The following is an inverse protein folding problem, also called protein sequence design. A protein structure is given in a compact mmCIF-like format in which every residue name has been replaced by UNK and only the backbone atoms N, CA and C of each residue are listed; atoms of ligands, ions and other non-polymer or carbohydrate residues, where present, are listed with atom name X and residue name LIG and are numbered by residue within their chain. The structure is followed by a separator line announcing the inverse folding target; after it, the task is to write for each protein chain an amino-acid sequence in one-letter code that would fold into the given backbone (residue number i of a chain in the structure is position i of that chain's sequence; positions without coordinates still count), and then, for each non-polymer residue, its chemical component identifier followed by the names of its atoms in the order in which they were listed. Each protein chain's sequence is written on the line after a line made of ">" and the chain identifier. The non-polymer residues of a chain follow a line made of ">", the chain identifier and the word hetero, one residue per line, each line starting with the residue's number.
data_IF_615061967584
#
_entry.id   IF_615061967584
#
_cell.length_a   1.000
_cell.length_b   1.000
_cell.length_c   1.000
_cell.angle_alpha   90.00
_cell.angle_beta   90.00
_cell.angle_gamma   90.00
#
_symmetry.space_group_name_H-M   'P 1'
#
loop_
_entity.id
_entity.type
_entity.pdbx_description
1 polymer ?
#
# COMPACT_ATOMS: atom_id res chain seq x y z
N UNK A 1 7.46 35.41 -51.56
CA UNK A 1 6.29 34.80 -50.95
C UNK A 1 6.31 34.26 -49.50
N UNK A 2 5.98 35.28 -48.60
CA UNK A 2 5.61 35.05 -47.11
C UNK A 2 4.36 34.28 -46.83
N UNK A 3 4.06 33.18 -46.27
CA UNK A 3 3.37 32.43 -45.75
C UNK A 3 2.92 33.68 -44.35
N UNK A 4 1.41 33.94 -44.40
CA UNK A 4 0.52 34.54 -43.29
C UNK A 4 -0.44 33.59 -42.71
N UNK A 5 0.52 33.49 -41.41
CA UNK A 5 0.09 32.32 -40.36
C UNK A 5 -1.32 33.45 -39.65
N UNK A 6 -2.20 32.56 -40.28
CA UNK A 6 -3.56 33.13 -39.47
C UNK A 6 -3.93 32.24 -37.74
N UNK A 7 -3.37 33.62 -37.14
CA UNK A 7 -3.91 33.17 -35.87
C UNK A 7 -5.07 33.06 -35.74
N UNK A 8 -5.81 32.11 -35.70
CA UNK A 8 -7.30 32.41 -35.04
C UNK A 8 -7.48 33.27 -33.28
N UNK A 9 -7.90 34.27 -33.79
CA UNK A 9 -7.85 35.41 -32.47
C UNK A 9 -9.54 34.97 -32.12
N UNK A 10 -9.13 33.48 -31.46
CA UNK A 10 -10.30 33.55 -30.57
C UNK A 10 -10.67 34.30 -29.22
N UNK A 11 -11.36 35.55 -29.89
CA UNK A 11 -11.82 36.62 -28.51
C UNK A 11 -12.62 35.63 -27.05
N UNK A 12 -12.02 35.84 -25.97
CA UNK A 12 -11.87 35.05 -24.44
C UNK A 12 -13.19 34.91 -23.72
N UNK A 13 -13.89 34.57 -24.10
CA UNK A 13 -15.73 33.81 -23.54
C UNK A 13 -15.89 35.02 -22.82
N UNK A 14 -16.98 35.32 -22.43
CA UNK A 14 -17.52 36.48 -22.01
C UNK A 14 -17.37 35.98 -19.96
N UNK A 15 -16.81 36.54 -19.17
CA UNK A 15 -16.73 35.49 -17.63
C UNK A 15 -18.42 36.39 -17.01
N UNK A 16 -19.09 35.96 -16.69
CA UNK A 16 -20.10 35.84 -15.35
C UNK A 16 -19.97 35.97 -14.22
N UNK A 17 -20.11 36.45 -12.95
CA UNK A 17 -20.16 36.27 -12.11
C UNK A 17 -21.93 36.02 -12.00
N UNK A 18 -21.36 34.41 -10.53
CA UNK A 18 -22.42 34.04 -10.50
C UNK A 18 -22.31 33.97 -8.51
N UNK A 19 -23.57 34.42 -8.08
CA UNK A 19 -23.48 34.31 -6.53
C UNK A 19 -24.83 33.37 -6.19
N UNK A 20 -24.91 32.32 -5.74
CA UNK A 20 -25.72 31.45 -5.02
C UNK A 20 -26.15 31.49 -3.42
N UNK A 21 -27.37 32.05 -2.86
CA UNK A 21 -27.21 31.93 -2.04
C UNK A 21 -27.19 30.27 -1.01
N UNK A 22 -26.67 29.82 -0.29
CA UNK A 22 -26.84 28.49 0.23
C UNK A 22 -27.85 27.68 0.93
N UNK A 23 -28.76 29.01 0.95
CA UNK A 23 -29.93 28.63 1.26
C UNK A 23 -31.13 28.33 0.97
N UNK A 24 -30.43 28.33 -0.66
CA UNK A 24 -31.31 28.07 -1.88
C UNK A 24 -30.95 26.46 -2.25
N UNK A 25 -29.87 26.11 -1.91
CA UNK A 25 -29.14 24.91 -2.47
C UNK A 25 -29.64 23.75 -1.48
N UNK A 26 -30.41 22.50 -2.15
CA UNK A 26 -31.13 21.60 -1.38
C UNK A 26 -29.98 20.58 -0.65
N UNK A 27 -29.84 20.52 0.26
CA UNK A 27 -28.24 19.26 0.78
C UNK A 27 -29.03 17.88 0.42
N UNK A 28 -27.75 17.35 -0.21
CA UNK A 28 -27.64 16.11 -1.22
C UNK A 28 -26.62 15.01 -0.21
N UNK A 29 -27.10 13.88 0.05
CA UNK A 29 -25.99 13.20 0.15
C UNK A 29 -24.77 12.64 -0.87
N UNK A 30 -23.69 12.76 -0.40
CA UNK A 30 -22.66 12.32 -1.44
C UNK A 30 -22.96 10.53 -1.80
N UNK A 31 -23.23 10.25 -2.97
CA UNK A 31 -23.31 9.05 -3.78
C UNK A 31 -22.02 8.45 -4.25
N UNK A 32 -21.96 7.00 -4.40
CA UNK A 32 -20.78 6.32 -5.21
C UNK A 32 -21.44 5.63 -6.33
N UNK A 33 -20.14 5.11 -7.02
CA UNK A 33 -20.24 4.29 -7.63
C UNK A 33 -19.97 3.24 -7.45
N UNK A 34 -18.95 2.78 -6.77
CA UNK A 34 -18.44 2.16 -5.76
C UNK A 34 -18.14 2.31 -4.33
N UNK A 35 -18.76 1.64 -3.47
CA UNK A 35 -19.01 2.26 -1.53
C UNK A 35 -17.75 2.91 -1.10
N UNK A 36 -17.68 4.03 -0.91
CA UNK A 36 -16.11 4.33 -0.21
C UNK A 36 -15.00 4.61 -0.38
N UNK A 37 -15.07 3.85 -2.19
CA UNK A 37 -13.77 3.92 -2.67
C UNK A 37 -14.26 4.65 -4.42
N UNK A 38 -15.23 4.53 -5.15
CA UNK A 38 -15.05 5.98 -6.41
C UNK A 38 -16.21 6.40 -6.00
N UNK A 39 -16.42 7.89 -5.50
CA UNK A 39 -17.53 8.63 -5.65
C UNK A 39 -18.05 9.12 -6.71
N UNK A 40 -19.44 9.21 -7.30
CA UNK A 40 -20.15 10.01 -8.24
C UNK A 40 -19.61 11.32 -8.03
N UNK A 41 -19.61 12.11 -9.60
CA UNK A 41 -19.45 13.44 -9.87
C UNK A 41 -17.96 13.92 -9.62
N UNK A 42 -16.73 12.87 -9.70
CA UNK A 42 -15.33 13.83 -9.77
C UNK A 42 -14.88 12.46 -9.60
N UNK A 43 -13.30 12.43 -10.30
CA UNK A 43 -12.49 11.45 -10.40
C UNK A 43 -11.54 10.62 -9.61
N UNK A 44 -11.59 9.94 -9.45
CA UNK A 44 -10.92 8.71 -8.38
C UNK A 44 -9.56 8.08 -9.79
N UNK A 45 -8.50 8.36 -8.81
CA UNK A 45 -7.22 7.91 -9.29
C UNK A 45 -6.73 6.30 -8.78
N UNK A 46 -6.47 5.38 -10.21
CA UNK A 46 -5.98 4.36 -10.31
C UNK A 46 -4.41 4.99 -10.16
N UNK A 47 -3.74 4.30 -9.16
CA UNK A 47 -1.77 4.37 -9.33
C UNK A 47 -1.08 3.27 -9.24
N UNK A 48 -0.27 3.01 -10.19
CA UNK A 48 0.52 2.30 -9.53
C UNK A 48 1.41 1.72 -10.56
N UNK A 49 2.74 1.65 -10.58
CA UNK A 49 3.69 1.10 -11.65
C UNK A 49 3.19 0.18 -13.04
N UNK A 50 3.54 0.24 -13.99
CA UNK A 50 3.71 -0.95 -15.04
C UNK A 50 3.51 -1.83 -14.88
N UNK A 51 2.54 -2.65 -15.52
CA UNK A 51 2.06 -4.16 -14.42
C UNK A 51 1.14 -4.55 -13.89
N UNK A 52 0.97 -3.56 -12.82
CA UNK A 52 0.28 -4.19 -11.39
C UNK A 52 -0.88 -4.46 -11.93
N UNK A 53 -1.25 -4.62 -13.20
CA UNK A 53 -3.04 -4.67 -13.60
C UNK A 53 -4.06 -3.57 -13.44
N UNK A 54 -4.11 -2.53 -13.35
CA UNK A 54 -4.71 -1.21 -13.54
C UNK A 54 -5.51 -1.72 -14.90
N UNK A 55 -5.43 -1.89 -15.38
CA UNK A 55 -6.12 -1.50 -16.64
C UNK A 55 -6.99 -2.60 -16.74
N UNK A 56 -6.80 -3.60 -16.73
CA UNK A 56 -7.36 -5.01 -16.76
C UNK A 56 -8.33 -5.00 -15.62
N UNK A 57 -7.63 -4.39 -14.48
CA UNK A 57 -9.08 -4.40 -12.75
C UNK A 57 -10.13 -2.86 -13.60
N UNK A 58 -9.38 -2.23 -14.45
CA UNK A 58 -10.44 -1.11 -14.97
C UNK A 58 -11.41 -1.70 -15.98
N UNK A 59 -11.12 -2.68 -16.45
CA UNK A 59 -12.15 -3.41 -16.74
C UNK A 59 -13.02 -4.61 -16.97
N UNK A 60 -12.48 -5.30 -15.56
CA UNK A 60 -13.60 -5.65 -14.25
C UNK A 60 -14.30 -4.69 -13.53
N UNK A 61 -14.01 -3.83 -13.28
CA UNK A 61 -14.72 -2.40 -13.07
C UNK A 61 -16.10 -2.38 -13.94
N UNK A 62 -15.51 -1.99 -15.16
CA UNK A 62 -15.91 -1.87 -16.32
C UNK A 62 -17.66 -2.86 -16.22
N UNK A 63 -17.01 -4.39 -16.10
CA UNK A 63 -17.94 -5.31 -16.11
C UNK A 63 -19.02 -5.08 -14.77
N UNK A 64 -18.41 -5.16 -14.07
CA UNK A 64 -19.25 -4.80 -12.80
C UNK A 64 -20.22 -3.67 -12.94
N UNK A 65 -19.98 -2.58 -13.35
CA UNK A 65 -20.81 -1.30 -13.75
C UNK A 65 -22.14 -1.79 -14.80
N UNK A 66 -21.40 -2.65 -15.96
CA UNK A 66 -22.63 -2.86 -16.88
C UNK A 66 -23.53 -4.41 -16.32
N UNK A 67 -23.34 -4.78 -15.61
CA UNK A 67 -24.00 -5.58 -14.57
C UNK A 67 -24.90 -5.30 -13.35
N UNK A 68 -24.19 -4.38 -12.75
CA UNK A 68 -25.15 -3.36 -11.66
C UNK A 68 -24.51 -4.15 -10.28
N UNK A 69 -23.66 -4.50 -10.14
CA UNK A 69 -23.11 -5.63 -9.38
C UNK A 69 -22.18 -4.74 -8.39
N UNK A 70 -21.85 -3.64 -8.57
CA UNK A 70 -21.27 -2.91 -7.47
C UNK A 70 -22.34 -2.57 -6.21
N UNK A 71 -21.72 -2.49 -5.25
CA UNK A 71 -22.17 -1.47 -4.21
C UNK A 71 -21.99 -0.33 -4.18
N UNK A 72 -22.92 0.35 -5.20
CA UNK A 72 -23.31 1.71 -4.92
C UNK A 72 -24.74 2.40 -5.62
N UNK A 73 -24.86 3.47 -5.99
CA UNK A 73 -25.85 4.25 -6.13
C UNK A 73 -26.73 3.53 -7.37
N UNK A 74 -25.88 2.51 -8.26
CA UNK A 74 -26.01 1.68 -9.47
C UNK A 74 -26.26 0.82 -9.21
N UNK A 75 -26.15 0.09 -7.88
CA UNK A 75 -26.31 -1.60 -7.16
C UNK A 75 -28.07 -1.73 -7.95
N UNK A 76 -27.73 -3.14 -8.58
CA UNK A 76 -28.96 -3.61 -9.67
C UNK A 76 -29.15 -2.69 -10.78
N UNK A 77 -28.53 -2.04 -10.86
CA UNK A 77 -29.31 -0.91 -12.28
C UNK A 77 -28.01 -0.69 -13.13
N UNK A 78 -27.95 -1.74 -14.16
CA UNK A 78 -26.96 -1.80 -15.07
C UNK A 78 -27.12 -0.42 -15.88
N UNK A 79 -25.55 -0.40 -16.04
CA UNK A 79 -25.32 1.01 -16.81
C UNK A 79 -24.03 1.07 -17.38
N UNK A 80 -24.16 2.13 -18.34
CA UNK A 80 -22.92 1.86 -19.65
C UNK A 80 -21.86 2.81 -19.16
N UNK A 81 -20.65 2.30 -19.70
CA UNK A 81 -19.38 3.21 -19.24
C UNK A 81 -18.50 3.26 -20.47
N UNK A 82 -18.05 4.23 -20.57
CA UNK A 82 -17.46 5.00 -21.79
C UNK A 82 -15.39 4.74 -21.86
N UNK A 83 -15.04 4.29 -22.51
CA UNK A 83 -13.31 4.31 -22.67
C UNK A 83 -12.92 5.18 -23.22
N UNK A 84 -11.96 5.78 -22.83
CA UNK A 84 -11.27 6.92 -23.46
C UNK A 84 -9.79 6.53 -23.64
N UNK A 85 -8.99 6.93 -24.36
CA UNK A 85 -7.47 6.86 -24.41
C UNK A 85 -6.87 5.11 -24.43
N UNK A 86 -7.46 4.30 -24.22
CA UNK A 86 -6.68 2.55 -24.29
C UNK A 86 -5.77 2.55 -25.37
N UNK A 87 -4.83 2.49 -25.24
CA UNK A 87 -3.25 2.39 -25.28
C UNK A 87 -3.54 0.76 -26.28
N UNK A 88 -4.20 0.09 -25.97
CA UNK A 88 -4.34 -1.21 -26.21
C UNK A 88 -5.31 -1.57 -27.27
N UNK A 89 -5.03 -2.12 -28.44
CA UNK A 89 -6.21 -2.38 -29.38
C UNK A 89 -7.39 -2.96 -28.82
N UNK A 90 -8.66 -2.23 -29.64
CA UNK A 90 -9.78 -2.52 -29.10
C UNK A 90 -10.14 -4.01 -29.56
N UNK A 91 -10.05 -4.38 -30.53
CA UNK A 91 -10.22 -5.31 -30.88
C UNK A 91 -9.38 -6.78 -30.55
N UNK A 92 -8.11 -6.72 -29.82
CA UNK A 92 -7.59 -7.63 -29.89
C UNK A 92 -7.11 -8.24 -28.76
N UNK A 93 -7.16 -6.96 -28.03
CA UNK A 93 -6.94 -6.67 -26.39
C UNK A 93 -8.08 -6.37 -25.39
N UNK A 94 -8.87 -5.26 -25.73
CA UNK A 94 -10.08 -4.78 -24.83
C UNK A 94 -11.17 -5.61 -24.86
N UNK A 95 -11.74 -5.56 -25.83
CA UNK A 95 -12.97 -6.30 -25.85
C UNK A 95 -12.58 -7.96 -25.59
N UNK A 96 -11.42 -8.82 -26.04
CA UNK A 96 -11.87 -10.17 -25.33
C UNK A 96 -11.29 -9.71 -23.97
N UNK A 97 -10.76 -8.96 -23.17
CA UNK A 97 -10.66 -8.48 -22.11
C UNK A 97 -12.22 -8.01 -21.50
N UNK A 98 -12.81 -8.11 -21.78
CA UNK A 98 -14.47 -7.29 -21.35
C UNK A 98 -14.77 -8.40 -21.77
N UNK A 99 -15.19 -9.66 -22.62
CA UNK A 99 -15.83 -10.68 -22.40
C UNK A 99 -15.03 -11.56 -21.93
N UNK A 100 -13.54 -11.91 -21.54
CA UNK A 100 -13.72 -12.45 -20.37
C UNK A 100 -14.20 -12.01 -18.70
N UNK A 101 -14.14 -10.69 -18.88
CA UNK A 101 -14.67 -9.96 -17.47
C UNK A 101 -15.79 -10.19 -17.40
N UNK A 102 -16.87 -10.45 -18.07
CA UNK A 102 -18.40 -10.67 -18.36
C UNK A 102 -19.17 -9.68 -18.76
N UNK A 103 -18.26 -8.93 -18.89
CA UNK A 103 -19.08 -7.31 -19.32
C UNK A 103 -20.52 -7.14 -20.30
N UNK A 104 -21.57 -6.77 -20.17
CA UNK A 104 -22.52 -6.43 -21.29
C UNK A 104 -21.49 -5.69 -22.60
N UNK A 105 -21.35 -6.23 -23.65
CA UNK A 105 -20.72 -5.60 -24.43
C UNK A 105 -21.88 -4.32 -24.92
N UNK A 106 -23.13 -4.32 -25.05
CA UNK A 106 -24.23 -3.65 -25.62
C UNK A 106 -24.41 -2.23 -24.38
N UNK A 107 -23.29 -2.42 -23.52
CA UNK A 107 -23.29 -1.14 -22.08
C UNK A 107 -21.90 -0.67 -22.47
N UNK A 108 -20.97 -1.21 -23.15
CA UNK A 108 -19.48 -0.85 -22.87
C UNK A 108 -19.09 0.08 -24.33
N UNK A 109 -18.85 1.74 -24.48
CA UNK A 109 -18.46 2.32 -25.53
C UNK A 109 -17.21 3.02 -25.60
N UNK A 110 -16.77 2.83 -26.71
CA UNK A 110 -15.02 3.47 -27.14
C UNK A 110 -15.15 5.10 -27.31
N UNK A 111 -14.91 6.06 -26.84
CA UNK A 111 -14.85 7.01 -27.69
C UNK A 111 -13.52 7.68 -27.86
N UNK A 112 -13.71 7.73 -29.54
CA UNK A 112 -12.33 8.28 -30.29
C UNK A 112 -12.82 9.57 -30.97
N UNK A 113 -11.65 10.33 -31.42
CA UNK A 113 -12.17 11.76 -32.60
C UNK A 113 -11.55 11.18 -33.41
N UNK A 114 -12.34 11.83 -34.33
CA UNK A 114 -12.09 11.41 -35.74
C UNK A 114 -11.75 12.38 -36.43
N UNK A 115 -10.15 13.33 -36.95
CA UNK A 115 -9.99 14.50 -37.83
C UNK A 115 -9.53 13.39 -38.80
N UNK A 116 -9.49 14.76 -40.16
CA UNK A 116 -9.27 14.14 -41.67
C UNK A 116 -8.21 14.99 -41.82
N UNK A 117 -6.96 14.63 -42.25
CA UNK A 117 -5.96 15.52 -42.36
C UNK A 117 -5.60 15.18 -43.99
N UNK A 118 -5.33 16.25 -45.07
CA UNK A 118 -4.97 15.84 -46.08
C UNK A 118 -5.84 14.79 -46.69
N UNK A 119 -6.66 14.24 -46.72
CA UNK A 119 -7.62 12.95 -46.94
C UNK A 119 -7.68 11.88 -46.14
N UNK A 120 -7.23 12.06 -45.48
CA UNK A 120 -7.04 10.83 -44.59
C UNK A 120 -7.68 11.01 -43.12
N UNK A 121 -8.25 9.97 -42.81
CA UNK A 121 -9.12 9.63 -41.75
C UNK A 121 -8.13 9.31 -40.14
N UNK A 122 -7.49 10.16 -39.72
CA UNK A 122 -7.08 9.81 -38.07
C UNK A 122 -8.20 9.30 -36.92
N UNK A 123 -7.44 8.41 -36.56
CA UNK A 123 -8.66 8.11 -34.67
C UNK A 123 -7.62 9.00 -33.87
N UNK A 124 -7.70 9.89 -33.09
CA UNK A 124 -7.24 10.57 -32.20
C UNK A 124 -8.10 10.11 -30.38
N UNK A 125 -7.52 10.44 -29.39
CA UNK A 125 -7.70 10.32 -28.36
C UNK A 125 -8.58 11.82 -28.06
N UNK A 126 -9.73 12.29 -27.32
CA UNK A 126 -9.90 13.18 -27.12
C UNK A 126 -9.49 13.76 -26.23
N UNK A 127 -9.26 15.31 -26.09
CA UNK A 127 -8.42 16.73 -25.79
C UNK A 127 -9.53 17.16 -24.30
N UNK A 128 -9.45 16.64 -23.26
CA UNK A 128 -9.71 17.34 -22.18
C UNK A 128 -9.72 19.17 -22.56
N UNK A 129 -9.22 20.03 -23.08
CA UNK A 129 -9.22 21.11 -23.43
C UNK A 129 -10.12 21.90 -24.41
N UNK A 130 -10.12 20.71 -25.50
CA UNK A 130 -10.79 20.86 -26.56
C UNK A 130 -11.92 20.28 -26.99
N UNK A 131 -12.21 19.24 -26.44
CA UNK A 131 -12.97 17.80 -26.55
C UNK A 131 -14.11 18.17 -25.40
N UNK A 132 -14.40 18.98 -24.45
CA UNK A 132 -15.15 18.69 -23.18
C UNK A 132 -16.57 18.71 -23.59
N UNK A 133 -16.73 19.51 -24.87
CA UNK A 133 -18.32 19.56 -25.33
C UNK A 133 -18.67 18.32 -25.77
N UNK A 134 -17.57 17.26 -26.94
CA UNK A 134 -18.03 16.67 -27.32
C UNK A 134 -17.93 15.12 -26.41
N UNK A 135 -17.38 15.23 -25.35
CA UNK A 135 -17.17 14.34 -24.02
C UNK A 135 -18.66 14.52 -23.31
N UNK A 136 -18.78 15.42 -22.97
CA UNK A 136 -20.45 15.60 -22.78
C UNK A 136 -21.78 15.12 -23.37
N UNK A 137 -21.48 15.25 -24.90
CA UNK A 137 -22.51 14.93 -25.71
C UNK A 137 -22.36 12.85 -25.86
N UNK A 138 -21.48 12.71 -25.98
CA UNK A 138 -20.78 11.08 -25.29
C UNK A 138 -21.49 10.39 -24.37
N UNK A 139 -21.23 11.03 -23.20
CA UNK A 139 -21.87 11.08 -22.14
C UNK A 139 -23.50 10.58 -21.98
N UNK A 140 -23.64 11.98 -22.47
CA UNK A 140 -25.51 12.21 -22.42
C UNK A 140 -26.25 11.01 -23.47
N UNK A 141 -25.32 10.77 -25.13
CA UNK A 141 -25.85 9.67 -25.61
C UNK A 141 -25.97 8.47 -25.48
N UNK A 142 -25.00 7.52 -24.65
CA UNK A 142 -24.63 6.51 -24.44
C UNK A 142 -25.39 6.34 -22.75
N UNK A 143 -25.64 7.42 -21.88
CA UNK A 143 -26.39 7.09 -20.58
C UNK A 143 -25.01 6.65 -19.95
N UNK A 144 -23.73 7.04 -19.67
CA UNK A 144 -22.55 6.05 -19.12
C UNK A 144 -22.68 6.68 -17.52
N UNK A 145 -22.54 5.84 -16.40
CA UNK A 145 -22.24 6.21 -15.40
C UNK A 145 -21.17 6.26 -14.62
N UNK A 146 -19.76 5.57 -15.80
CA UNK A 146 -18.66 5.73 -16.03
C UNK A 146 -17.81 6.03 -16.53
N UNK A 147 -16.37 6.73 -16.76
CA UNK A 147 -15.92 7.20 -17.68
C UNK A 147 -14.48 6.12 -17.41
N UNK A 148 -14.10 5.52 -17.81
CA UNK A 148 -12.49 5.33 -18.04
C UNK A 148 -11.55 5.71 -18.62
N UNK A 149 -10.51 6.45 -18.19
CA UNK A 149 -9.40 6.74 -18.87
C UNK A 149 -8.06 6.15 -18.62
N UNK A 150 -7.54 5.76 -19.68
CA UNK A 150 -6.19 4.88 -19.13
C UNK A 150 -5.16 4.93 -20.79
N UNK A 151 -4.04 5.85 -20.23
CA UNK A 151 -3.69 6.41 -19.34
C UNK A 151 -4.62 7.74 -19.37
N UNK A 152 -4.70 8.46 -18.09
CA UNK A 152 -5.20 10.38 -17.71
C UNK A 152 -4.52 11.40 -18.82
N UNK A 153 -3.16 11.06 -19.07
CA UNK A 153 -2.06 11.54 -19.73
C UNK A 153 -2.36 11.80 -21.13
N UNK A 154 -2.89 10.85 -21.79
CA UNK A 154 -3.35 10.76 -23.12
C UNK A 154 -4.06 12.03 -23.17
N UNK A 155 -4.99 12.21 -22.19
CA UNK A 155 -5.96 13.24 -22.56
C UNK A 155 -5.60 15.23 -22.06
N UNK A 156 -4.21 15.21 -21.65
CA UNK A 156 -3.88 16.33 -20.74
C UNK A 156 -2.65 17.03 -21.59
N UNK A 157 -3.06 17.17 -23.31
CA UNK A 157 -1.98 18.04 -24.13
C UNK A 157 -1.79 18.99 -23.34
N UNK A 158 -0.09 18.92 -23.63
CA UNK A 158 1.01 20.28 -22.97
C UNK A 158 0.81 20.58 -21.75
N UNK A 159 0.25 20.01 -20.54
CA UNK A 159 0.07 20.00 -19.36
C UNK A 159 1.63 19.78 -18.62
N UNK A 160 2.09 20.66 -17.84
CA UNK A 160 2.82 20.02 -17.52
C UNK A 160 2.93 19.19 -15.56
N UNK A 161 2.83 17.81 -16.05
CA UNK A 161 2.50 16.88 -14.64
C UNK A 161 2.92 16.82 -13.43
N UNK A 162 3.98 17.30 -13.35
CA UNK A 162 4.49 17.70 -12.17
C UNK A 162 4.33 18.97 -11.51
N UNK A 163 3.54 19.39 -12.03
CA UNK A 163 2.83 21.30 -11.19
C UNK A 163 1.57 20.94 -11.08
N UNK A 164 0.93 20.52 -9.98
CA UNK A 164 -0.28 20.75 -9.19
C UNK A 164 -1.38 21.99 -9.90
N UNK A 165 -0.92 23.15 -9.99
CA UNK A 165 -1.48 23.82 -10.66
C UNK A 165 -2.14 23.72 -12.10
N UNK A 166 -1.21 23.02 -13.00
CA UNK A 166 -1.56 22.92 -14.38
C UNK A 166 -2.64 21.15 -14.04
N UNK A 167 -2.08 21.17 -13.78
CA UNK A 167 -2.81 18.95 -13.20
C UNK A 167 -4.46 20.04 -12.88
N UNK A 168 -4.28 20.92 -11.94
CA UNK A 168 -5.82 20.87 -11.68
C UNK A 168 -6.33 22.10 -12.75
N UNK A 169 -5.72 22.46 -13.64
CA UNK A 169 -6.02 23.49 -15.08
C UNK A 169 -6.22 22.73 -15.45
N UNK A 170 -6.23 21.30 -15.98
CA UNK A 170 -6.21 20.76 -16.77
C UNK A 170 -7.13 19.45 -16.60
N UNK A 171 -7.30 19.29 -15.43
CA UNK A 171 -8.79 17.66 -14.52
C UNK A 171 -9.54 18.52 -14.33
N UNK A 172 -9.72 19.93 -13.80
CA UNK A 172 -10.57 20.85 -12.78
C UNK A 172 -11.75 20.77 -13.60
N UNK A 173 -12.20 20.93 -15.24
CA UNK A 173 -12.83 21.23 -16.40
C UNK A 173 -13.45 19.69 -16.47
N UNK A 174 -13.08 18.31 -16.35
CA UNK A 174 -13.06 17.22 -16.89
C UNK A 174 -14.04 16.82 -15.62
N UNK A 175 -13.70 17.24 -14.03
CA UNK A 175 -14.26 17.02 -13.14
C UNK A 175 -16.10 17.89 -12.75
N UNK A 176 -15.63 18.90 -13.19
CA UNK A 176 -17.11 19.70 -13.10
C UNK A 176 -18.02 19.24 -14.13
N UNK A 177 -17.31 18.72 -15.36
CA UNK A 177 -18.54 18.17 -16.15
C UNK A 177 -19.03 16.44 -15.28
N UNK A 178 -18.05 15.98 -14.80
CA UNK A 178 -18.29 14.80 -13.94
C UNK A 178 -19.71 14.87 -13.09
N UNK A 179 -19.63 15.86 -12.40
CA UNK A 179 -20.64 16.52 -11.26
C UNK A 179 -21.70 17.03 -11.77
N UNK A 180 -22.00 17.64 -12.79
CA UNK A 180 -23.33 17.97 -13.70
C UNK A 180 -23.76 16.92 -14.44
N UNK A 181 -23.33 15.60 -14.60
CA UNK A 181 -23.81 14.68 -15.40
C UNK A 181 -23.64 13.80 -14.46
N UNK A 182 -23.93 13.51 -13.06
CA UNK A 182 -23.38 12.54 -11.92
C UNK A 182 -22.93 11.35 -12.57
N UNK A 183 -21.67 11.94 -13.02
CA UNK A 183 -20.75 10.56 -13.66
C UNK A 183 -19.83 10.34 -12.88
N UNK A 184 -19.00 9.14 -12.72
CA UNK A 184 -17.76 8.89 -11.90
C UNK A 184 -16.58 8.89 -13.36
N UNK A 185 -15.28 9.11 -12.67
CA UNK A 185 -14.13 9.42 -13.74
C UNK A 185 -13.63 8.30 -12.79
N UNK A 186 -12.71 6.73 -13.54
CA UNK A 186 -11.10 6.29 -13.01
C UNK A 186 -10.53 6.64 -13.95
N UNK A 187 -9.19 7.66 -13.59
CA UNK A 187 -8.49 7.63 -14.40
C UNK A 187 -7.34 7.00 -14.04
N UNK A 188 -6.55 6.09 -15.17
CA UNK A 188 -5.38 5.64 -14.62
C UNK A 188 -3.84 6.36 -15.01
N UNK A 189 -3.01 5.99 -13.82
CA UNK A 189 -1.84 6.42 -13.57
C UNK A 189 -0.73 5.78 -13.67
N UNK A 190 0.30 5.53 -14.40
CA UNK A 190 1.01 5.20 -14.48
C UNK A 190 2.23 6.28 -13.51
N UNK A 191 3.29 5.43 -12.43
CA UNK A 191 4.56 6.45 -12.17
C UNK A 191 5.71 6.18 -12.79
N UNK A 192 6.48 7.47 -13.18
CA UNK A 192 7.37 7.39 -13.79
C UNK A 192 8.44 6.28 -13.01
N UNK A 193 9.03 5.30 -13.60
CA UNK A 193 10.17 4.36 -13.22
C UNK A 193 11.64 5.44 -13.07
N UNK A 194 11.49 5.70 -11.55
CA UNK A 194 12.81 5.85 -10.95
C UNK A 194 13.73 4.88 -10.33
N UNK A 195 14.80 4.76 -10.58
CA UNK A 195 16.07 3.77 -9.97
C UNK A 195 15.64 3.20 -9.04
N UNK A 196 14.65 3.54 -8.12
CA UNK A 196 14.36 3.58 -6.42
C UNK A 196 13.01 2.77 -6.26
N UNK A 197 13.08 1.52 -5.36
CA UNK A 197 12.06 0.98 -3.97
C UNK A 197 10.56 1.73 -4.72
N UNK A 198 9.36 0.99 -4.10
CA UNK A 198 8.31 1.06 -4.17
C UNK A 198 7.46 1.78 -3.61
N UNK A 199 8.55 2.01 -2.62
CA UNK A 199 8.15 3.63 -1.81
C UNK A 199 7.96 4.94 -2.88
N UNK A 200 8.82 4.96 -4.22
CA UNK A 200 8.53 6.22 -4.92
C UNK A 200 6.87 6.14 -5.68
N UNK A 201 5.95 5.11 -5.72
CA UNK A 201 4.94 4.82 -5.89
C UNK A 201 4.09 6.29 -4.96
N UNK A 202 4.48 6.48 -3.49
CA UNK A 202 3.65 7.54 -2.80
C UNK A 202 4.23 9.06 -2.94
N UNK A 203 5.89 9.08 -3.76
CA UNK A 203 6.22 10.44 -3.99
C UNK A 203 5.54 10.87 -5.57
N UNK A 204 5.81 9.75 -6.19
CA UNK A 204 5.98 10.30 -8.15
C UNK A 204 4.36 11.34 -8.52
N UNK A 205 3.49 11.10 -7.88
CA UNK A 205 2.54 11.73 -8.48
C UNK A 205 1.33 12.65 -6.99
N UNK A 206 2.27 13.51 -6.76
CA UNK A 206 2.02 14.55 -5.56
C UNK A 206 0.55 15.85 -6.27
N UNK A 207 1.00 15.54 -7.01
CA UNK A 207 -0.06 16.68 -7.92
C UNK A 207 -1.55 16.09 -8.10
N UNK A 208 -1.35 15.13 -8.52
CA UNK A 208 -2.82 14.34 -8.79
C UNK A 208 -3.58 13.56 -7.58
N UNK A 209 -2.67 12.94 -6.63
CA UNK A 209 -2.74 13.05 -5.22
C UNK A 209 -3.62 14.27 -4.48
N UNK A 210 -3.11 15.42 -4.95
CA UNK A 210 -3.48 16.56 -4.26
C UNK A 210 -4.89 17.01 -4.80
N UNK A 211 -5.13 16.82 -6.12
CA UNK A 211 -6.15 16.97 -7.05
C UNK A 211 -7.21 16.15 -7.14
N UNK A 212 -6.95 15.12 -6.40
CA UNK A 212 -8.18 13.74 -6.87
C UNK A 212 -8.65 13.89 -5.54
N UNK A 213 -10.11 13.78 -5.63
CA UNK A 213 -10.52 13.22 -4.08
C UNK A 213 -10.73 12.06 -3.67
N UNK A 214 -10.38 10.89 -4.52
CA UNK A 214 -10.04 9.39 -4.07
C UNK A 214 -8.71 8.85 -4.76
N UNK A 215 -8.02 8.22 -4.29
CA UNK A 215 -6.26 7.45 -4.90
C UNK A 215 -6.75 5.75 -4.63
N UNK A 216 -6.66 5.53 -5.21
CA UNK A 216 -6.62 4.10 -5.40
C UNK A 216 -4.87 3.44 -5.71
N UNK A 217 -4.37 2.84 -4.72
CA UNK A 217 -2.59 2.54 -5.17
C UNK A 217 -3.10 0.91 -5.56
N UNK A 218 -2.18 0.66 -6.51
CA UNK A 218 -1.86 -1.09 -6.91
C UNK A 218 -0.43 -1.00 -6.79
N UNK A 219 -0.54 -2.48 -6.18
CA UNK A 219 0.96 -3.31 -6.07
C UNK A 219 0.72 -4.61 -6.09
N UNK A 220 2.00 -5.52 -6.90
CA UNK A 220 1.87 -6.92 -6.75
C UNK A 220 3.03 -7.23 -5.34
N UNK A 221 1.99 -7.89 -4.60
CA UNK A 221 3.05 -8.86 -3.41
C UNK A 221 3.89 -10.08 -4.18
N UNK A 222 5.26 -9.49 -4.36
CA UNK A 222 6.12 -10.15 -4.94
C UNK A 222 6.41 -11.71 -4.43
N UNK A 223 6.06 -11.58 -3.06
CA UNK A 223 6.09 -13.20 -2.57
C UNK A 223 5.34 -14.16 -2.91
N UNK A 224 4.02 -13.47 -3.18
CA UNK A 224 2.59 -14.38 -3.16
C UNK A 224 2.77 -14.42 -4.48
N UNK A 225 2.94 -13.59 -5.35
CA UNK A 225 2.66 -13.32 -6.89
C UNK A 225 0.64 -12.03 -6.66
N UNK A 226 0.12 -12.60 -5.64
CA UNK A 226 -1.16 -11.73 -5.24
C UNK A 226 -0.90 -9.95 -6.07
N UNK A 227 -1.91 -9.49 -6.61
CA UNK A 227 -1.93 -8.16 -6.49
C UNK A 227 -3.52 -7.35 -5.57
N UNK A 228 -2.58 -6.26 -4.75
CA UNK A 228 -3.52 -5.78 -3.80
C UNK A 228 -3.72 -3.97 -3.97
N UNK A 229 -4.78 -3.67 -3.96
CA UNK A 229 -5.16 -2.13 -4.16
C UNK A 229 -5.38 -1.72 -2.89
N UNK A 230 -5.11 -0.57 -2.24
CA UNK A 230 -5.35 0.27 -1.11
C UNK A 230 -5.96 1.68 -1.19
N UNK A 231 -7.16 1.58 -0.76
CA UNK A 231 -7.55 3.73 -0.93
C UNK A 231 -6.98 4.35 -0.14
N UNK A 232 -5.83 4.73 -0.80
CA UNK A 232 -5.04 5.76 0.17
C UNK A 232 -5.31 7.26 0.28
N UNK A 233 -6.04 7.81 -0.49
CA UNK A 233 -7.16 8.87 -0.28
C UNK A 233 -8.32 8.68 -0.21
N UNK A 234 -9.21 8.93 0.40
CA UNK A 234 -11.28 9.15 0.71
C UNK A 234 -11.59 10.96 0.59
N UNK A 235 -11.83 11.20 0.88
CA UNK A 235 -11.97 12.72 0.67
C UNK A 235 -14.10 12.70 1.24
N UNK A 236 -14.37 11.73 0.79
CA UNK A 236 -15.72 11.59 1.09
C UNK A 236 -16.50 10.09 2.08
N UNK A 237 -15.77 9.47 2.58
CA UNK A 237 -15.55 8.52 3.94
C UNK A 237 -14.66 8.14 4.39
N UNK A 238 -14.81 7.12 5.07
CA UNK A 238 -14.11 7.13 6.26
C UNK A 238 -13.36 5.75 5.46
N UNK A 239 -13.40 5.40 4.36
CA UNK A 239 -12.43 4.04 3.33
C UNK A 239 -11.27 4.39 3.51
N UNK A 240 -10.34 5.34 3.59
CA UNK A 240 -8.87 5.57 4.07
C UNK A 240 -8.76 4.35 4.29
N UNK A 241 -7.25 3.95 3.86
CA UNK A 241 -6.34 2.41 4.65
C UNK A 241 -7.73 1.04 4.30
N UNK A 242 -8.81 0.94 3.43
CA UNK A 242 -9.48 -0.35 2.89
C UNK A 242 -8.63 -0.93 1.91
N UNK A 243 -8.00 -1.88 2.05
CA UNK A 243 -7.68 -2.90 0.64
C UNK A 243 -8.30 -4.27 0.53
N UNK A 244 -8.29 -4.57 -0.89
CA UNK A 244 -9.29 -5.17 -1.31
C UNK A 244 -7.65 -6.18 -2.36
N UNK A 245 -8.10 -7.36 -2.36
CA UNK A 245 -6.80 -8.33 -3.16
C UNK A 245 -7.48 -8.64 -4.99
N UNK A 246 -6.84 -9.18 -5.85
CA UNK A 246 -7.11 -9.97 -6.52
C UNK A 246 -5.99 -10.50 -7.34
N UNK A 247 -6.21 -11.48 -8.08
CA UNK A 247 -5.02 -12.27 -9.01
C UNK A 247 -5.74 -12.02 -10.73
N UNK A 248 -4.55 -12.43 -11.87
CA UNK A 248 -4.65 -12.07 -13.19
C UNK A 248 -4.76 -13.60 -13.71
N UNK A 249 -6.18 -13.95 -14.04
CA UNK A 249 -5.87 -15.17 -14.29
C UNK A 249 -6.32 -15.56 -15.80
N UNK A 250 -5.41 -16.02 -16.24
CA UNK A 250 -5.37 -16.82 -18.46
C UNK A 250 -6.38 -17.03 -18.28
N UNK A 251 -7.48 -16.68 -18.95
CA UNK A 251 -8.59 -17.03 -19.79
C UNK A 251 -9.47 -16.85 -21.42
N UNK A 252 -9.61 -17.89 -21.83
CA UNK A 252 -9.93 -18.53 -23.07
C UNK A 252 -10.89 -18.14 -23.59
N UNK A 253 -10.76 -16.87 -24.39
CA UNK A 253 -11.92 -16.29 -24.97
C UNK A 253 -12.14 -17.03 -27.00
N UNK A 254 -13.24 -17.49 -27.17
CA UNK A 254 -13.71 -17.75 -28.44
C UNK A 254 -13.70 -16.42 -29.37
N UNK A 255 -12.96 -16.58 -30.18
CA UNK A 255 -13.26 -15.48 -31.09
C UNK A 255 -14.40 -15.89 -32.44
N UNK A 256 -14.22 -14.70 -33.45
CA UNK A 256 -15.00 -14.63 -34.65
C UNK A 256 -14.29 -15.05 -35.11
N UNK A 257 -14.81 -16.48 -35.83
CA UNK A 257 -13.75 -17.38 -37.15
C UNK A 257 -13.09 -18.56 -35.99
N UNK A 258 -13.52 -18.80 -35.00
CA UNK A 258 -13.28 -20.20 -34.40
C UNK A 258 -11.81 -20.29 -33.41
N UNK A 259 -11.10 -19.09 -33.83
CA UNK A 259 -9.72 -18.84 -32.93
C UNK A 259 -10.21 -18.56 -31.57
N UNK A 260 -9.31 -18.69 -30.43
CA UNK A 260 -9.14 -18.60 -29.04
C UNK A 260 -8.27 -17.54 -29.11
N UNK A 261 -8.53 -16.37 -27.85
CA UNK A 261 -7.36 -15.49 -27.34
C UNK A 261 -7.47 -16.04 -26.33
N UNK A 262 -6.21 -16.40 -25.49
CA UNK A 262 -6.04 -15.95 -24.11
C UNK A 262 -5.67 -15.00 -23.47
N UNK A 263 -6.22 -14.35 -22.80
CA UNK A 263 -6.07 -12.97 -22.28
C UNK A 263 -6.50 -13.00 -20.14
N UNK A 264 -5.86 -12.26 -19.78
CA UNK A 264 -5.86 -11.91 -18.21
C UNK A 264 -7.19 -11.13 -17.96
N UNK A 265 -7.64 -11.92 -16.98
CA UNK A 265 -9.25 -12.01 -16.56
C UNK A 265 -8.67 -11.33 -15.14
N UNK A 266 -9.57 -10.70 -14.31
CA UNK A 266 -9.68 -10.29 -13.26
C UNK A 266 -10.56 -11.78 -12.30
N UNK A 267 -9.38 -11.93 -11.31
CA UNK A 267 -10.56 -12.59 -10.35
C UNK A 267 -10.40 -11.85 -8.82
N UNK A 268 -10.96 -11.49 -8.08
CA UNK A 268 -11.20 -10.88 -7.30
C UNK A 268 -11.77 -11.26 -5.74
N UNK A 269 -10.76 -10.99 -5.72
CA UNK A 269 -10.31 -11.80 -3.91
C UNK A 269 -11.10 -11.28 -2.78
N UNK A 270 -12.10 -10.17 -2.93
CA UNK A 270 -12.76 -9.39 -1.40
C UNK A 270 -11.60 -8.60 -0.60
N UNK A 271 -11.69 -8.15 0.30
CA UNK A 271 -10.89 -7.41 1.38
C UNK A 271 -9.93 -8.18 1.40
N UNK A 272 -8.47 -7.44 1.45
CA UNK A 272 -7.63 -7.62 1.82
C UNK A 272 -6.80 -7.23 3.73
N UNK A 273 -6.20 -8.07 4.17
CA UNK A 273 -5.52 -7.31 5.96
C UNK A 273 -4.49 -6.97 5.37
N UNK A 274 -3.74 -7.22 4.13
CA UNK A 274 -2.60 -6.60 3.46
C UNK A 274 -2.83 -5.43 3.20
N UNK A 275 -2.32 -4.62 3.44
CA UNK A 275 -2.38 -3.01 2.23
C UNK A 275 -1.16 -2.55 1.63
N UNK A 276 -1.36 -1.85 0.53
CA UNK A 276 -0.08 -1.25 -0.44
C UNK A 276 0.91 -0.85 0.30
N UNK A 277 0.82 -0.23 1.61
CA UNK A 277 1.90 0.12 2.49
C UNK A 277 2.82 -0.92 3.15
N UNK A 278 1.76 -1.81 3.95
CA UNK A 278 2.58 -2.91 4.30
C UNK A 278 3.49 -3.74 3.41
N UNK A 279 3.11 -3.92 1.68
CA UNK A 279 4.09 -4.36 0.97
C UNK A 279 5.01 -3.76 0.41
N UNK A 280 4.82 -2.18 0.10
CA UNK A 280 6.00 -1.75 -0.04
C UNK A 280 7.26 -1.53 1.14
N UNK A 281 6.74 -1.32 1.97
CA UNK A 281 7.26 -1.01 3.74
C UNK A 281 7.94 -2.52 4.27
N UNK A 282 7.59 -3.68 3.23
CA UNK A 282 8.50 -5.32 3.57
C UNK A 282 9.86 -4.68 3.67
N UNK A 283 10.84 -5.43 4.71
CA UNK A 283 12.32 -5.27 4.57
C UNK A 283 12.11 -6.40 2.99
N UNK A 284 13.53 -6.28 1.69
CA UNK A 284 14.01 -6.89 0.82
C UNK A 284 14.73 -7.90 2.13
N UNK A 285 14.83 -9.37 1.41
CA UNK A 285 15.11 -10.49 1.59
C UNK A 285 16.75 -10.23 2.63
N UNK A 286 17.62 -9.58 2.02
CA UNK A 286 18.65 -9.03 2.53
C UNK A 286 18.93 -8.43 3.74
N UNK A 287 17.93 -7.28 3.69
CA UNK A 287 17.72 -6.40 5.10
C UNK A 287 17.40 -7.41 5.74
N UNK A 288 16.33 -8.51 5.82
CA UNK A 288 15.90 -8.90 6.80
C UNK A 288 16.64 -10.51 7.62
N UNK A 289 17.51 -10.31 6.41
CA UNK A 289 18.24 -11.61 7.19
C UNK A 289 19.64 -10.54 8.02
N UNK A 290 19.87 -9.16 7.92
CA UNK A 290 21.06 -8.68 8.16
C UNK A 290 20.00 -8.19 9.62
N UNK A 291 19.07 -7.60 9.46
CA UNK A 291 18.23 -7.16 10.74
C UNK A 291 17.58 -7.97 11.78
N UNK A 292 17.27 -9.53 10.87
CA UNK A 292 17.33 -10.72 11.93
C UNK A 292 18.60 -10.85 12.73
N UNK A 293 19.51 -11.05 11.80
CA UNK A 293 20.94 -11.21 12.41
C UNK A 293 21.33 -10.32 13.59
N UNK A 294 21.28 -9.16 13.31
CA UNK A 294 21.13 -7.91 14.44
C UNK A 294 20.52 -7.84 15.55
N UNK A 295 19.17 -8.45 15.50
CA UNK A 295 18.27 -8.98 16.48
C UNK A 295 18.70 -9.79 17.61
N UNK A 296 19.13 -10.75 16.71
CA UNK A 296 19.93 -11.98 17.08
C UNK A 296 21.23 -12.23 17.91
N UNK A 297 22.16 -11.16 17.62
CA UNK A 297 23.58 -10.68 17.99
C UNK A 297 22.55 -9.75 19.40
N UNK A 298 21.92 -8.75 19.23
CA UNK A 298 21.77 -7.98 20.29
C UNK A 298 20.93 -8.77 21.37
N UNK A 299 20.07 -9.78 21.40
CA UNK A 299 19.63 -10.67 22.13
C UNK A 299 20.36 -11.88 23.12
N UNK A 300 22.05 -12.39 22.04
CA UNK A 300 22.56 -13.10 22.19
C UNK A 300 23.83 -12.32 23.53
N UNK A 301 23.76 -10.94 23.14
CA UNK A 301 24.53 -10.47 24.56
C UNK A 301 24.40 -9.67 25.33
N UNK A 302 23.15 -10.11 25.74
CA UNK A 302 22.23 -10.51 27.07
C UNK A 302 21.44 -11.33 27.99
N UNK A 303 22.96 -12.34 28.73
CA UNK A 303 22.37 -12.85 29.47
C UNK A 303 21.08 -13.04 29.95
N UNK A 304 20.58 -12.55 31.02
CA UNK A 304 19.36 -12.18 31.36
C UNK A 304 18.07 -11.87 30.99
N UNK A 305 18.11 -12.08 28.89
CA UNK A 305 16.99 -11.47 28.22
C UNK A 305 16.76 -9.75 28.00
N UNK A 306 15.80 -10.08 27.53
CA UNK A 306 15.52 -8.73 27.17
C UNK A 306 14.27 -8.67 26.85
N UNK A 307 13.44 -7.50 26.66
CA UNK A 307 12.20 -7.58 26.14
C UNK A 307 12.21 -7.13 24.70
N UNK A 308 10.84 -6.98 23.48
CA UNK A 308 10.80 -6.52 22.60
C UNK A 308 11.34 -5.38 22.43
N UNK A 309 10.75 -4.36 23.54
CA UNK A 309 10.49 -2.77 23.38
C UNK A 309 12.04 -2.41 23.62
N UNK A 310 12.64 -3.21 24.06
CA UNK A 310 14.00 -2.66 24.44
C UNK A 310 15.01 -2.95 23.34
N UNK A 311 14.89 -3.96 22.89
CA UNK A 311 15.16 -4.56 21.42
C UNK A 311 15.36 -3.32 20.10
N UNK A 312 13.61 -3.21 20.33
CA UNK A 312 13.04 -1.80 19.21
C UNK A 312 13.86 -0.85 19.85
N UNK A 313 13.87 -0.09 20.73
CA UNK A 313 14.82 1.18 21.38
C UNK A 313 15.98 1.21 20.98
N UNK A 314 16.80 0.72 21.38
CA UNK A 314 18.21 0.41 20.87
C UNK A 314 18.94 0.35 19.56
N UNK A 315 17.89 -0.83 18.88
CA UNK A 315 18.37 -0.82 17.77
C UNK A 315 18.02 0.65 16.44
N UNK A 316 16.85 1.26 16.94
CA UNK A 316 15.92 2.10 15.88
C UNK A 316 15.03 1.13 15.36
N UNK A 317 14.58 0.39 15.37
CA UNK A 317 13.69 -0.47 14.64
C UNK A 317 12.24 -0.86 15.14
N UNK A 318 11.07 -0.70 14.47
CA UNK A 318 9.77 -0.54 14.74
C UNK A 318 9.33 -1.80 15.67
N UNK A 319 8.40 -1.78 16.67
CA UNK A 319 8.44 -2.57 17.72
C UNK A 319 7.19 -3.47 17.30
N UNK A 320 6.62 -3.34 16.20
CA UNK A 320 6.36 -4.96 14.41
C UNK A 320 6.97 -5.90 14.30
N UNK A 321 7.91 -5.10 14.15
CA UNK A 321 9.04 -5.73 13.33
C UNK A 321 9.72 -6.64 14.16
N UNK A 322 10.27 -5.79 15.51
CA UNK A 322 11.64 -6.50 16.42
C UNK A 322 10.52 -8.16 16.89
N UNK A 323 9.55 -7.51 17.36
CA UNK A 323 8.28 -8.80 17.92
C UNK A 323 8.43 -9.98 16.56
N UNK A 324 8.02 -9.94 15.36
CA UNK A 324 7.97 -10.89 14.28
C UNK A 324 9.71 -11.20 14.18
N UNK A 325 10.78 -10.50 13.95
CA UNK A 325 12.01 -10.95 14.24
C UNK A 325 12.17 -12.22 15.61
N UNK A 326 12.29 -11.96 16.12
CA UNK A 326 12.29 -12.42 17.69
C UNK A 326 11.27 -13.96 17.81
N UNK A 327 10.07 -13.58 17.44
CA UNK A 327 9.60 -14.99 17.21
C UNK A 327 9.76 -15.64 16.01
N UNK A 328 10.55 -15.11 14.81
CA UNK A 328 11.13 -16.12 13.97
C UNK A 328 12.56 -16.52 14.24
N UNK A 329 13.06 -16.11 15.11
CA UNK A 329 14.67 -16.26 15.21
C UNK A 329 14.73 -17.48 16.55
N UNK A 330 13.43 -17.52 17.54
CA UNK A 330 13.36 -18.44 18.28
C UNK A 330 12.69 -19.48 17.65
N UNK A 331 11.77 -19.61 16.99
CA UNK A 331 10.80 -20.83 16.30
C UNK A 331 12.04 -21.54 15.26
N UNK A 332 13.37 -20.83 14.57
CA UNK A 332 14.46 -21.40 13.69
C UNK A 332 15.84 -21.50 15.43
N UNK A 333 15.29 -21.71 16.55
CA UNK A 333 16.36 -22.26 17.33
C UNK A 333 17.72 -20.83 17.94
N UNK A 334 17.42 -20.40 16.62
CA UNK A 334 18.54 -19.43 17.55
C UNK A 334 19.02 -18.69 18.66
N UNK A 335 17.77 -18.16 19.10
CA UNK A 335 17.63 -17.65 20.60
C UNK A 335 16.26 -18.73 21.36
N UNK A 336 15.94 -18.30 22.84
CA UNK A 336 14.96 -18.97 23.06
C UNK A 336 13.91 -17.90 23.83
N UNK A 337 12.79 -18.51 23.92
CA UNK A 337 12.08 -17.27 24.56
C UNK A 337 11.15 -18.16 25.99
N UNK A 338 11.38 -17.04 26.63
CA UNK A 338 11.25 -17.19 28.41
C UNK A 338 9.90 -17.03 28.18
N UNK A 339 8.88 -17.56 29.81
CA UNK A 339 7.54 -17.95 29.62
C UNK A 339 7.03 -16.31 29.91
N UNK A 340 7.36 -15.51 29.98
CA UNK A 340 7.21 -13.93 30.18
C UNK A 340 7.10 -12.38 29.53
N UNK A 341 7.38 -13.32 28.07
CA UNK A 341 7.59 -12.22 26.63
C UNK A 341 9.13 -11.83 26.86
N UNK A 342 10.34 -12.14 27.85
CA UNK A 342 11.38 -12.42 27.44
C UNK A 342 12.18 -13.20 26.28
N UNK A 343 13.72 -12.57 25.66
CA UNK A 343 14.07 -13.62 24.62
C UNK A 343 15.60 -13.19 25.00
N UNK A 344 16.24 -14.66 25.42
CA UNK A 344 17.20 -15.02 25.43
C UNK A 344 18.13 -15.77 24.83
N UNK A 345 19.47 -15.74 25.00
CA UNK A 345 20.41 -16.60 24.47
C UNK A 345 19.80 -18.35 24.28
N UNK A 346 19.67 -18.61 23.01
CA UNK A 346 19.98 -20.18 22.96
C UNK A 346 20.85 -20.96 23.95
N UNK A 347 20.85 -22.29 24.97
CA UNK A 347 21.88 -22.75 25.66
C UNK A 347 23.15 -23.48 25.41
N UNK A 348 22.64 -23.08 23.74
CA UNK A 348 24.38 -23.24 22.55
C UNK A 348 25.34 -22.02 22.82
N UNK A 349 24.27 -21.10 22.98
CA UNK A 349 25.40 -19.85 22.73
C UNK A 349 25.05 -19.10 24.32
N UNK A 350 24.81 -19.63 25.41
CA UNK A 350 24.70 -19.14 26.56
C UNK A 350 26.46 -19.81 27.01
N UNK A 351 26.51 -20.89 26.90
CA UNK A 351 27.52 -21.46 27.19
C UNK A 351 28.82 -20.89 27.11
N UNK A 352 29.00 -20.34 25.62
CA UNK A 352 29.92 -19.83 24.89
C UNK A 352 30.43 -18.22 25.27
N UNK A 353 29.12 -17.54 25.59
CA UNK A 353 28.77 -16.37 26.55
C UNK A 353 29.70 -16.36 28.19
N UNK A 354 29.06 -17.18 28.54
CA UNK A 354 29.64 -18.01 30.15
C UNK A 354 30.83 -18.48 29.84
N UNK A 355 31.58 -18.86 28.98
CA UNK A 355 32.99 -19.06 28.92
C UNK A 355 33.62 -17.99 28.44
N UNK A 356 33.68 -16.95 27.50
CA UNK A 356 33.80 -15.61 27.51
C UNK A 356 34.13 -14.92 29.15
N UNK A 357 33.53 -15.11 29.26
CA UNK A 357 32.89 -13.85 30.47
C UNK A 357 33.91 -14.86 31.76
N UNK A 358 33.70 -16.09 31.95
CA UNK A 358 34.56 -16.80 32.96
C UNK A 358 36.45 -16.40 32.31
N UNK A 359 36.59 -16.64 31.20
CA UNK A 359 37.93 -16.18 30.73
C UNK A 359 38.42 -14.81 31.23
N UNK A 360 37.53 -14.25 30.79
CA UNK A 360 37.75 -12.34 31.12
C UNK A 360 37.94 -11.90 32.89
N UNK A 361 36.87 -13.04 33.64
CA UNK A 361 37.42 -13.09 35.09
C UNK A 361 38.42 -12.97 35.38
N UNK A 362 39.10 -14.58 34.94
CA UNK A 362 40.11 -15.12 35.03
C UNK A 362 41.55 -14.29 34.71
N UNK A 363 41.14 -13.57 33.51
CA UNK A 363 42.10 -12.65 33.34
C UNK A 363 42.66 -11.49 34.28
N UNK A 364 41.63 -11.18 34.21
CA UNK A 364 41.21 -10.04 35.78
C UNK A 364 42.20 -10.66 37.30
N UNK A 365 41.68 -11.61 37.43
CA UNK A 365 42.75 -12.67 38.64
C UNK A 365 44.63 -12.52 38.12
N UNK A 366 44.98 -12.45 37.33
CA UNK A 366 46.36 -12.70 37.07
C UNK A 366 46.84 -11.29 37.02
N UNK A 367 46.61 -10.17 37.47
CA UNK A 367 47.57 -9.07 38.03
C UNK A 367 47.55 -8.93 39.91
N UNK A 368 48.80 -9.80 39.83
CA UNK A 368 49.60 -9.22 41.20
C UNK A 368 50.51 -10.88 42.04
N UNK A 369 51.64 -10.02 41.44
CA UNK A 369 52.77 -11.12 42.46
C UNK A 369 53.79 -9.52 42.14
N UNK A 370 54.72 -9.38 43.49
CA UNK A 370 55.95 -9.16 43.80
C UNK A 370 55.77 -8.64 44.98
N UNK A 371 56.62 -9.88 45.95
CA UNK A 371 56.82 -9.39 47.09
C UNK A 371 55.96 -9.54 48.58
N UNK A 372 56.13 -10.43 49.37
CA UNK A 372 56.67 -10.79 50.47
C UNK A 372 56.66 -10.06 51.93
N UNK A 373 56.15 -10.13 52.97
CA UNK A 373 56.96 -10.53 53.95
C UNK A 373 55.20 -11.28 55.21
N UNK A 374 56.25 -12.55 56.18
CA UNK A 374 55.02 -13.36 56.56
C UNK A 374 54.94 -12.87 57.50
N UNK A 375 53.72 -13.39 57.97
CA UNK A 375 53.09 -13.67 59.37
C UNK A 375 51.82 -13.86 59.67
N UNK A 376 51.27 -15.38 60.31
CA UNK A 376 49.91 -15.76 60.63
C UNK A 376 48.52 -14.69 60.96
N UNK A 377 47.71 -14.83 60.03
CA UNK A 377 45.97 -14.68 61.16
C UNK A 377 45.09 -15.78 60.54
N UNK A 378 44.35 -16.21 61.20
CA UNK A 378 43.37 -17.64 60.49
C UNK A 378 42.53 -16.97 59.53
N UNK A 379 41.74 -18.64 59.18
CA UNK A 379 40.55 -18.17 57.92
C UNK A 379 39.33 -17.63 58.61
N UNK A 380 38.68 -16.61 57.95
CA UNK A 380 37.56 -16.84 58.33
C UNK A 380 36.84 -16.90 56.57
N UNK A 381 36.43 -18.10 56.28
CA UNK A 381 35.07 -18.16 55.33
C UNK A 381 33.48 -17.48 56.01
N UNK A 382 33.18 -16.43 55.03
CA UNK A 382 32.18 -16.61 55.59
C UNK A 382 30.78 -17.31 54.80
N UNK A 383 30.52 -17.95 56.07
CA UNK A 383 29.10 -19.03 55.54
C UNK A 383 27.97 -18.24 55.23
N UNK A 384 27.35 -18.12 54.11
CA UNK A 384 26.17 -17.56 53.78
C UNK A 384 25.06 -18.35 53.89
N UNK A 385 24.26 -17.74 54.73
CA UNK A 385 23.20 -18.14 55.72
C UNK A 385 22.25 -18.74 54.32
N UNK A 386 21.38 -19.94 54.06
CA UNK A 386 20.34 -20.65 53.42
C UNK A 386 18.95 -20.41 54.34
N UNK A 387 17.70 -20.06 53.32
CA UNK A 387 16.49 -20.32 53.74
C UNK A 387 16.65 -21.51 53.83
N UNK A 388 15.78 -22.74 55.47
CA UNK A 388 15.38 -23.67 55.50
C UNK A 388 14.24 -24.64 54.01
N UNK A 389 13.60 -23.13 53.71
CA UNK A 389 12.41 -23.91 53.28
C UNK A 389 12.57 -23.75 51.48
N UNK A 390 13.32 -22.58 51.18
CA UNK A 390 13.10 -22.48 49.75
C UNK A 390 15.03 -22.79 48.77
N UNK A 391 15.81 -22.86 49.92
CA UNK A 391 17.04 -23.08 49.66
C UNK A 391 17.99 -21.79 49.14
N UNK A 392 17.28 -20.71 49.00
CA UNK A 392 17.72 -19.47 48.57
C UNK A 392 18.69 -18.68 49.66
N UNK A 393 19.63 -17.87 49.44
CA UNK A 393 20.08 -17.28 50.27
C UNK A 393 20.06 -15.85 51.38
N UNK A 394 20.24 -15.93 52.68
CA UNK A 394 19.28 -15.02 53.59
C UNK A 394 20.45 -14.11 52.97
N UNK A 395 19.64 -12.93 53.14
CA UNK A 395 19.86 -11.12 53.38
C UNK A 395 20.59 -11.02 54.46
N UNK A 396 21.95 -10.38 54.49
CA UNK A 396 22.56 -10.02 55.31
C UNK A 396 21.78 -8.66 56.77
N UNK A 397 20.66 -8.31 56.07
CA UNK A 397 19.70 -7.51 57.29
C UNK A 397 19.05 -8.93 58.00
N UNK A 398 18.64 -9.82 57.73
CA UNK A 398 18.11 -11.12 57.91
C UNK A 398 19.08 -12.28 59.40
N UNK A 399 20.03 -11.62 59.46
CA UNK A 399 20.84 -12.61 60.69
C UNK A 399 20.54 -13.85 61.04
N UNK A 400 19.09 -13.05 61.76
CA UNK A 400 18.52 -14.50 62.89
C UNK A 400 17.58 -14.69 62.23
N UNK A 401 16.93 -14.79 61.18
CA UNK A 401 16.00 -15.67 60.43
C UNK A 401 16.06 -17.48 59.94
N UNK A 402 15.80 -17.98 60.64
CA UNK A 402 16.23 -19.43 59.14
C UNK A 402 15.10 -19.64 58.21
N UNK A 403 14.58 -18.50 58.12
CA UNK A 403 13.56 -18.53 56.34
C UNK A 403 12.99 -17.04 55.89
N UNK A 404 12.94 -16.40 54.94
CA UNK A 404 12.38 -15.28 54.32
C UNK A 404 11.03 -14.95 55.07
N UNK A 405 10.83 -13.88 55.07
CA UNK A 405 9.58 -13.39 55.65
C UNK A 405 8.67 -13.84 54.26
N UNK A 406 7.68 -14.46 54.30
CA UNK A 406 6.59 -14.87 53.59
C UNK A 406 6.59 -16.32 53.21
N UNK A 407 8.27 -16.83 53.68
CA UNK A 407 8.17 -18.58 53.16
C UNK A 407 7.67 -19.02 54.65
N UNK A 408 6.51 -19.36 54.72
CA UNK A 408 5.52 -19.96 55.54
C UNK A 408 5.42 -21.63 54.69
N UNK A 409 5.74 -22.63 55.89
CA UNK A 409 6.17 -23.79 54.91
C UNK A 409 5.12 -24.72 54.80
N UNK A 410 3.70 -24.04 54.32
CA UNK A 410 2.21 -24.54 53.94
C UNK A 410 2.29 -25.15 52.55
N UNK A 411 2.27 -26.22 52.25
CA UNK A 411 2.66 -27.08 51.17
C UNK A 411 0.78 -26.41 50.26
N UNK A 412 1.79 -26.24 48.96
CA UNK A 412 0.84 -25.91 47.71
C UNK A 412 1.37 -25.51 46.35
#
# INVERSE_FOLDING_TARGET
>A
MTASSLATDTKPAARTMILTPMGTVAPQRQTFLWKGRIPMGTATIFAGRGGEGKSTFSLWLASQVTRGSLDGEFASKPSSVLLVGHEDDLATVVAPRLIAAGADMSQVFSLTIRTEVEGMELSEVPSIAEDLGRIRQAVIQSGAKLIIVDPLTSMMDGANLDKTSEVRKALNPFTALAGELNVAIVALMHFRKGTGDTRDLLSGSHAFRDTARSVILFVTDEDTGQRVASVDKSNYSESRGDSFSFNLVSTDVPLAGGDVASVARVDYLGESTISVTDIVNKPDDVDLGEAIGAVVDYVNHRPLGCKPAEVAADLGMSPGDVRSYLSRAAKRGHIEKNGYGKYAPSAAHASVVSGAALAALASLNNISEASAATETVQQQGESVALCSVCHLTMSPALKDQATHPGCDGGNR
#
